data_IF_217420091806
#
_entry.id   IF_217420091806
#
_cell.length_a   1.000
_cell.length_b   1.000
_cell.length_c   1.000
_cell.angle_alpha   90.00
_cell.angle_beta   90.00
_cell.angle_gamma   90.00
#
_symmetry.space_group_name_H-M   'P 1'
#
loop_
_entity.id
_entity.type
_entity.pdbx_description
1 polymer ?
#
# COMPACT_ATOMS: atom_id res chain seq x y z
N UNK A 1 1.59 -9.56 -9.13
CA UNK A 1 1.86 -7.75 -9.88
C UNK A 1 3.27 -8.10 -9.76
N UNK A 2 3.23 -7.11 -10.82
CA UNK A 2 4.86 -6.60 -11.36
C UNK A 2 5.14 -5.30 -10.66
N UNK A 3 6.31 -4.51 -11.45
CA UNK A 3 6.57 -2.93 -10.42
C UNK A 3 5.55 -1.90 -11.88
N UNK A 4 5.66 -2.70 -13.13
CA UNK A 4 4.62 -1.93 -14.32
C UNK A 4 3.26 -1.41 -13.51
N UNK A 5 2.70 -2.76 -13.07
CA UNK A 5 1.27 -3.03 -12.56
C UNK A 5 1.41 -2.01 -11.35
N UNK A 6 2.01 -1.78 -10.28
CA UNK A 6 2.32 -1.51 -9.11
C UNK A 6 2.34 -0.29 -9.03
N UNK A 7 3.26 0.79 -10.30
CA UNK A 7 3.40 2.04 -10.60
C UNK A 7 1.84 2.51 -11.45
N UNK A 8 1.17 1.60 -11.89
CA UNK A 8 -0.57 1.97 -12.12
C UNK A 8 -1.08 2.26 -10.87
N UNK A 9 -0.93 1.42 -10.14
CA UNK A 9 -2.08 1.72 -8.78
C UNK A 9 -1.72 3.03 -8.14
N UNK A 10 -0.13 2.95 -8.18
CA UNK A 10 0.15 4.51 -7.39
C UNK A 10 -0.24 5.71 -8.48
N UNK A 11 0.04 5.23 -9.67
CA UNK A 11 -0.78 6.97 -10.06
C UNK A 11 -2.18 7.15 -10.06
N UNK A 12 -3.08 5.94 -9.87
CA UNK A 12 -4.31 5.91 -9.88
C UNK A 12 -4.34 6.45 -8.13
N UNK A 13 -4.08 5.93 -7.48
CA UNK A 13 -4.65 5.84 -5.62
C UNK A 13 -3.85 7.14 -4.89
N UNK A 14 -2.59 7.57 -5.49
CA UNK A 14 -1.84 8.44 -4.81
C UNK A 14 -1.58 9.61 -5.00
N UNK A 15 -2.14 9.94 -5.95
CA UNK A 15 -2.19 11.32 -6.48
C UNK A 15 -3.13 12.27 -5.25
N UNK A 16 -4.07 11.92 -5.71
CA UNK A 16 -5.53 12.51 -4.70
C UNK A 16 -4.91 12.61 -3.08
N UNK A 17 -3.85 12.07 -2.96
CA UNK A 17 -3.36 11.97 -1.46
C UNK A 17 -2.03 13.22 -0.99
N UNK A 18 -1.33 12.62 -2.74
CA UNK A 18 0.23 13.74 -2.33
C UNK A 18 -0.59 15.15 -2.60
N UNK A 19 -1.50 15.70 -3.42
CA UNK A 19 -2.03 16.87 -3.10
C UNK A 19 -2.77 17.35 -2.16
N UNK A 20 -3.48 16.57 -1.15
CA UNK A 20 -4.33 16.86 -0.02
C UNK A 20 -3.10 16.86 1.51
N UNK A 21 -1.84 15.98 1.34
CA UNK A 21 -1.13 15.71 2.58
C UNK A 21 0.01 17.28 1.98
N UNK A 22 -0.09 17.52 1.24
CA UNK A 22 1.21 18.43 1.08
C UNK A 22 2.61 17.56 0.53
N UNK A 23 3.70 18.81 0.13
CA UNK A 23 5.13 18.23 0.31
C UNK A 23 5.54 17.73 1.48
N UNK A 24 4.94 17.77 2.81
CA UNK A 24 6.17 17.12 3.93
C UNK A 24 5.25 15.45 3.91
N UNK A 25 4.36 15.21 3.63
CA UNK A 25 3.83 13.57 3.55
C UNK A 25 5.36 12.85 3.24
N UNK A 26 5.24 12.25 4.13
CA UNK A 26 6.52 10.64 3.53
C UNK A 26 5.44 9.69 3.62
N UNK A 27 6.17 8.67 2.46
CA UNK A 27 5.72 7.67 2.07
C UNK A 27 6.51 6.29 2.42
N UNK A 28 5.81 5.56 3.44
CA UNK A 28 6.14 4.33 3.32
C UNK A 28 6.24 3.06 2.57
N UNK A 29 6.64 2.29 2.39
CA UNK A 29 6.77 1.47 1.24
C UNK A 29 7.53 -0.20 1.94
N UNK A 30 7.24 -1.16 2.11
CA UNK A 30 8.41 -2.44 2.40
C UNK A 30 9.26 -2.15 0.97
N UNK A 31 10.43 -2.98 1.50
CA UNK A 31 11.45 -3.62 0.41
C UNK A 31 11.47 -4.92 -0.52
N UNK A 32 10.12 -4.91 -0.93
CA UNK A 32 9.96 -5.66 -2.13
C UNK A 32 10.78 -5.31 -2.97
N UNK A 33 11.29 -5.92 -4.29
CA UNK A 33 12.30 -5.64 -5.28
C UNK A 33 11.14 -4.92 -6.55
N UNK A 34 10.17 -4.85 -6.22
CA UNK A 34 8.90 -3.98 -7.33
C UNK A 34 9.16 -2.41 -7.06
N UNK A 35 8.85 -2.36 -5.25
CA UNK A 35 9.19 -1.18 -4.44
C UNK A 35 10.09 -0.33 -4.98
N UNK A 36 11.31 -0.98 -4.99
CA UNK A 36 12.62 -0.35 -4.94
C UNK A 36 13.31 -0.60 -6.23
N UNK A 37 12.32 -0.84 -7.38
CA UNK A 37 12.68 -1.34 -8.77
C UNK A 37 13.16 0.44 -9.44
N UNK A 38 13.72 0.24 -10.70
CA UNK A 38 14.18 1.43 -10.75
C UNK A 38 13.30 2.55 -11.75
N UNK A 39 12.20 2.29 -12.15
CA UNK A 39 10.61 2.29 -12.87
C UNK A 39 10.32 3.02 -11.33
N UNK A 40 10.09 2.21 -10.49
CA UNK A 40 8.46 2.80 -9.17
C UNK A 40 9.69 3.78 -8.76
N UNK A 41 11.16 3.77 -8.28
CA UNK A 41 11.86 4.78 -7.65
C UNK A 41 12.10 6.22 -8.74
N UNK A 42 12.03 5.75 -10.10
CA UNK A 42 11.87 6.79 -11.21
C UNK A 42 10.41 7.77 -10.79
N UNK A 43 9.15 6.94 -10.33
CA UNK A 43 7.98 7.54 -10.66
C UNK A 43 7.82 8.60 -9.40
N UNK A 44 8.24 8.02 -7.81
CA UNK A 44 8.07 8.23 -7.05
C UNK A 44 8.60 10.12 -6.92
N UNK A 45 10.06 9.72 -7.28
CA UNK A 45 10.61 11.11 -8.00
C UNK A 45 10.20 11.86 -8.53
N UNK A 46 9.47 11.42 -9.91
CA UNK A 46 8.71 12.70 -10.42
C UNK A 46 7.33 13.57 -9.72
N UNK A 47 7.26 12.38 -9.17
CA UNK A 47 5.56 12.99 -8.09
C UNK A 47 5.83 13.42 -7.53
N UNK A 48 7.51 14.00 -6.71
CA UNK A 48 7.99 14.61 -5.42
C UNK A 48 8.02 14.37 -4.43
N UNK A 49 7.82 12.67 -4.42
CA UNK A 49 6.97 12.13 -2.87
C UNK A 49 8.09 11.31 -2.79
N UNK A 50 8.47 11.67 -1.35
CA UNK A 50 9.75 11.15 -0.42
C UNK A 50 9.21 10.13 0.44
N UNK A 51 9.92 9.19 -0.33
CA UNK A 51 10.04 7.83 0.31
C UNK A 51 10.64 7.63 1.78
N UNK A 52 10.72 6.63 2.99
CA UNK A 52 10.82 6.71 3.91
C UNK A 52 12.09 5.27 3.58
N UNK A 53 12.90 5.56 4.03
CA UNK A 53 14.04 4.47 4.11
C UNK A 53 13.71 3.25 4.97
N UNK A 54 13.37 1.65 4.51
CA UNK A 54 12.25 0.72 5.27
C UNK A 54 13.47 -0.45 5.58
N UNK A 55 13.67 -0.74 6.93
CA UNK A 55 14.51 -1.38 7.12
C UNK A 55 13.89 -3.20 6.61
N UNK A 56 14.71 -3.63 6.47
CA UNK A 56 14.41 -5.30 6.06
C UNK A 56 13.96 -6.38 6.77
N UNK A 57 12.94 -6.77 6.81
CA UNK A 57 11.99 -7.66 7.50
C UNK A 57 11.84 -7.56 9.17
N UNK A 58 11.08 -6.13 8.57
CA UNK A 58 10.03 -5.59 10.04
C UNK A 58 9.12 -5.28 9.66
N UNK A 59 8.29 -6.36 9.42
CA UNK A 59 6.70 -6.18 9.04
C UNK A 59 6.18 -5.60 10.80
N UNK A 60 6.53 -5.70 11.43
CA UNK A 60 5.92 -5.38 12.80
C UNK A 60 6.21 -3.72 13.03
N UNK A 61 6.85 -2.99 12.19
CA UNK A 61 7.13 -1.56 12.25
C UNK A 61 5.96 -0.73 11.17
N UNK A 62 5.61 -1.82 10.60
CA UNK A 62 4.55 -1.65 9.39
C UNK A 62 3.03 -1.48 9.80
N UNK A 63 2.41 -0.01 10.05
CA UNK A 63 1.24 0.25 10.37
C UNK A 63 0.05 -0.17 9.65
N UNK A 64 0.41 -1.13 8.41
CA UNK A 64 -0.49 -1.45 7.47
C UNK A 64 -1.16 -2.96 7.95
N UNK A 65 0.33 -3.71 8.31
CA UNK A 65 0.61 -4.85 9.09
C UNK A 65 -1.06 -4.63 10.03
N UNK A 66 -0.67 -4.09 11.08
CA UNK A 66 -1.99 -3.81 12.27
C UNK A 66 -3.01 -3.99 11.53
N UNK A 67 -4.06 -2.56 10.65
CA UNK A 67 -4.75 -2.85 9.35
C UNK A 67 -5.12 -4.58 9.11
N UNK A 68 -4.45 -4.95 8.20
CA UNK A 68 -4.42 -6.21 7.76
C UNK A 68 -4.79 -7.28 8.80
N UNK A 69 -4.76 -7.01 10.10
CA UNK A 69 -4.98 -8.20 11.05
C UNK A 69 -5.98 -7.72 11.73
N UNK A 70 -6.98 -6.80 11.72
CA UNK A 70 -8.08 -5.82 12.20
C UNK A 70 -9.16 -6.87 10.91
N UNK A 71 -8.50 -6.73 9.45
CA UNK A 71 -9.26 -6.65 8.26
C UNK A 71 -9.55 -8.41 8.65
N UNK A 72 -8.39 -9.01 8.73
CA UNK A 72 -8.42 -10.83 8.86
C UNK A 72 -9.38 -11.25 9.52
N UNK A 73 -9.06 -10.54 11.03
CA UNK A 73 -10.39 -11.22 11.97
C UNK A 73 -11.71 -11.18 11.72
N UNK A 74 -11.82 -9.60 10.66
CA UNK A 74 -13.43 -9.44 10.60
C UNK A 74 -13.54 -10.74 9.27
N UNK A 75 -12.97 -10.82 8.49
CA UNK A 75 -13.44 -11.71 7.59
C UNK A 75 -13.49 -12.99 7.96
N UNK A 76 -12.62 -13.46 9.29
CA UNK A 76 -13.37 -14.60 9.70
C UNK A 76 -14.14 -14.85 10.84
N UNK A 77 -14.77 -13.33 11.46
CA UNK A 77 -16.22 -13.46 12.23
C UNK A 77 -17.15 -13.90 10.91
N UNK A 78 -17.20 -13.10 9.91
CA UNK A 78 -17.83 -13.25 9.16
C UNK A 78 -18.38 -14.58 7.78
N UNK A 79 -17.27 -15.62 7.96
CA UNK A 79 -17.22 -16.59 7.84
C UNK A 79 -17.30 -16.61 5.91
N UNK A 80 -16.78 -16.16 5.46
CA UNK A 80 -16.83 -15.66 4.25
C UNK A 80 -16.54 -16.65 3.67
N UNK A 81 -17.10 -17.24 1.95
CA UNK A 81 -16.68 -19.00 1.59
C UNK A 81 -16.50 -18.14 -0.16
N UNK A 82 -16.46 -16.93 -0.37
CA UNK A 82 -16.40 -16.87 -1.93
C UNK A 82 -15.94 -15.43 -1.96
N UNK A 83 -15.18 -15.19 -3.23
CA UNK A 83 -14.89 -13.82 -3.56
C UNK A 83 -15.67 -12.69 -3.73
N UNK A 84 -16.95 -12.86 -3.33
CA UNK A 84 -17.67 -11.37 -3.73
C UNK A 84 -18.05 -11.46 -1.80
N UNK A 85 -18.09 -12.15 -1.30
CA UNK A 85 -18.42 -11.70 0.17
C UNK A 85 -17.07 -11.19 0.62
N UNK A 86 -15.94 -11.73 0.44
CA UNK A 86 -14.71 -10.91 0.60
C UNK A 86 -14.51 -9.85 0.55
N UNK A 87 -15.28 -9.54 -0.75
CA UNK A 87 -15.04 -7.90 -1.25
C UNK A 87 -15.54 -6.84 -0.73
N UNK A 88 -17.26 -7.79 -0.24
CA UNK A 88 -18.19 -6.93 0.48
C UNK A 88 -17.51 -6.21 2.19
N UNK A 89 -17.21 -7.52 2.77
CA UNK A 89 -16.67 -7.36 4.18
C UNK A 89 -15.41 -6.36 4.21
N UNK A 90 -14.38 -6.52 3.11
CA UNK A 90 -13.35 -5.45 3.08
C UNK A 90 -13.64 -4.26 2.41
N UNK A 91 -14.52 -3.91 2.01
CA UNK A 91 -15.04 -2.75 1.36
C UNK A 91 -16.03 -1.76 1.83
N UNK A 92 -16.47 -2.54 2.83
CA UNK A 92 -17.25 -1.92 4.00
C UNK A 92 -16.59 -0.87 5.22
N UNK A 93 -15.18 -0.67 5.14
CA UNK A 93 -14.60 -0.13 5.80
C UNK A 93 -13.39 1.11 4.88
#
# INVERSE_FOLDING_TARGET
MNASMYCDILKQNMIPFVQRLGHMAIFQQANDPKHTSKTTTALLKKLRVKAMEWPSMSPDLNPIEHMCGILKWKVEVCKVSNIRQLCDVVMEE
#
